data_IF_539255849496
#
_entry.id   IF_539255849496
#
_cell.length_a   1.000
_cell.length_b   1.000
_cell.length_c   1.000
_cell.angle_alpha   90.00
_cell.angle_beta   90.00
_cell.angle_gamma   90.00
#
_symmetry.space_group_name_H-M   'P 1'
#
loop_
_entity.id
_entity.type
_entity.pdbx_description
1 polymer ?
#
# COMPACT_ATOMS: atom_id res chain seq x y z
N UNK A 1 6.86 -26.61 -2.20
CA UNK A 1 6.70 -26.70 -3.80
C UNK A 1 4.90 -27.08 -4.07
N UNK A 2 3.75 -26.45 -3.19
CA UNK A 2 2.62 -26.57 -3.04
C UNK A 2 1.64 -25.67 -2.80
N UNK A 3 0.96 -24.70 -3.26
CA UNK A 3 0.08 -25.01 -4.48
C UNK A 3 -0.91 -24.08 -5.18
N UNK A 4 -0.45 -23.62 -6.07
CA UNK A 4 -0.94 -22.34 -6.92
C UNK A 4 -1.96 -23.37 -7.32
N UNK A 5 -3.31 -23.81 -7.12
CA UNK A 5 -3.76 -24.15 -8.03
C UNK A 5 -4.54 -23.57 -9.21
N UNK A 6 -4.85 -24.00 -10.13
CA UNK A 6 -4.57 -23.37 -12.09
C UNK A 6 -5.50 -22.38 -12.16
N UNK A 7 -6.33 -22.21 -11.38
CA UNK A 7 -7.50 -21.41 -12.17
C UNK A 7 -8.29 -20.44 -11.16
N UNK A 8 -7.75 -19.60 -10.11
CA UNK A 8 -8.03 -18.52 -9.55
C UNK A 8 -7.21 -17.63 -9.76
N UNK A 9 -7.65 -16.48 -10.26
CA UNK A 9 -7.27 -14.69 -10.53
C UNK A 9 -6.65 -14.16 -9.59
N UNK A 10 -6.56 -14.83 -8.26
CA UNK A 10 -6.03 -14.00 -7.22
C UNK A 10 -4.81 -14.31 -6.75
N UNK A 11 -4.33 -15.32 -7.09
CA UNK A 11 -2.56 -15.82 -6.74
C UNK A 11 -1.90 -14.50 -6.56
N UNK A 12 -1.77 -14.05 -5.39
CA UNK A 12 -0.33 -13.21 -4.83
C UNK A 12 0.68 -13.89 -5.47
N UNK A 13 1.88 -13.85 -6.07
CA UNK A 13 3.09 -14.22 -6.13
C UNK A 13 3.74 -14.54 -4.99
N UNK A 14 3.73 -15.80 -4.36
CA UNK A 14 4.49 -16.42 -3.34
C UNK A 14 5.76 -15.56 -2.76
N UNK A 15 6.39 -14.70 -3.84
CA UNK A 15 7.40 -14.11 -3.41
C UNK A 15 7.74 -12.82 -2.21
N UNK A 16 6.74 -12.54 -2.37
CA UNK A 16 6.42 -11.54 -0.87
C UNK A 16 5.91 -12.05 0.19
N UNK A 17 6.15 -12.58 0.59
CA UNK A 17 5.36 -13.22 2.09
C UNK A 17 4.80 -11.32 2.93
N UNK A 18 5.52 -10.20 3.02
CA UNK A 18 4.85 -9.20 3.65
C UNK A 18 3.90 -8.60 2.77
N UNK A 19 3.72 -8.54 1.63
CA UNK A 19 2.73 -8.54 0.78
C UNK A 19 1.16 -9.33 0.98
N UNK A 20 1.68 -10.31 1.38
CA UNK A 20 0.44 -11.46 1.83
C UNK A 20 0.04 -11.32 2.95
N UNK A 21 1.25 -10.96 4.54
CA UNK A 21 0.52 -10.19 5.64
C UNK A 21 -0.44 -8.69 5.56
N UNK A 22 0.45 -8.36 4.56
CA UNK A 22 -0.90 -6.85 4.58
C UNK A 22 -2.22 -7.54 3.89
N UNK A 23 -2.26 -8.04 2.76
CA UNK A 23 -3.31 -8.48 2.46
C UNK A 23 -4.36 -9.13 3.40
N UNK A 24 -3.75 -10.20 4.38
CA UNK A 24 -4.36 -10.70 5.52
C UNK A 24 -5.37 -9.51 6.40
N UNK A 25 -4.55 -8.58 6.88
CA UNK A 25 -4.91 -7.42 7.44
C UNK A 25 -5.74 -6.60 6.83
N UNK A 26 -6.03 -6.38 5.52
CA UNK A 26 -6.96 -5.64 4.93
C UNK A 26 -8.11 -6.54 4.46
N UNK A 27 -7.87 -7.53 4.59
CA UNK A 27 -9.45 -8.60 3.80
C UNK A 27 -10.18 -8.65 5.56
N UNK A 28 -9.19 -9.48 6.62
CA UNK A 28 -9.91 -9.94 7.76
C UNK A 28 -10.25 -8.21 9.18
N UNK A 29 -9.76 -7.00 8.45
CA UNK A 29 -10.06 -5.93 9.25
C UNK A 29 -11.47 -5.58 10.08
N UNK A 30 -12.15 -6.05 10.17
CA UNK A 30 -13.24 -6.24 10.98
C UNK A 30 -12.98 -7.35 12.33
N UNK A 31 -12.10 -8.09 12.72
CA UNK A 31 -11.09 -8.43 13.95
C UNK A 31 -10.88 -7.51 14.75
N UNK A 32 -11.00 -7.55 15.90
CA UNK A 32 -10.91 -6.68 16.35
C UNK A 32 -8.90 -6.30 17.00
N UNK A 33 -8.52 -7.31 16.89
CA UNK A 33 -6.85 -7.22 17.09
C UNK A 33 -6.62 -6.41 15.39
N UNK A 34 -6.91 -7.08 14.43
CA UNK A 34 -6.19 -6.38 13.05
C UNK A 34 -6.95 -4.83 12.35
N UNK A 35 -8.28 -4.27 13.26
CA UNK A 35 -8.95 -3.30 13.26
C UNK A 35 -7.52 -1.85 12.94
N UNK A 36 -6.57 -1.88 14.23
CA UNK A 36 -6.30 -0.86 14.32
C UNK A 36 -4.22 -0.85 13.20
N UNK A 37 -3.88 -2.29 13.18
CA UNK A 37 -2.93 -2.57 12.39
C UNK A 37 -3.54 -1.93 10.71
N UNK A 38 -5.08 -2.09 10.03
CA UNK A 38 -5.27 -1.94 9.36
C UNK A 38 -5.22 -0.22 9.02
N UNK A 39 -5.96 0.07 10.04
CA UNK A 39 -6.07 1.47 10.17
C UNK A 39 -4.29 2.12 9.96
N UNK A 40 -3.14 1.50 10.12
CA UNK A 40 -1.86 2.20 10.29
C UNK A 40 -1.50 1.74 9.10
N UNK A 41 -2.01 0.77 8.20
CA UNK A 41 -1.20 0.04 7.15
C UNK A 41 -2.40 1.51 5.88
N UNK A 42 -3.12 2.18 5.99
CA UNK A 42 -3.66 2.78 5.47
C UNK A 42 -2.89 4.35 5.49
N UNK A 43 -3.23 4.74 6.57
CA UNK A 43 -2.02 5.50 6.93
C UNK A 43 -0.43 5.82 6.31
N UNK A 44 -0.19 4.75 6.29
CA UNK A 44 1.13 4.65 5.71
C UNK A 44 0.77 5.49 4.35
N UNK A 45 -0.12 4.52 3.63
CA UNK A 45 -0.46 4.80 2.04
C UNK A 45 -1.12 6.37 2.00
N UNK A 46 -1.52 6.88 3.00
CA UNK A 46 -2.04 8.43 2.75
C UNK A 46 -1.00 9.23 2.87
N UNK A 47 0.39 9.26 4.06
CA UNK A 47 1.50 9.91 4.06
C UNK A 47 2.31 9.51 2.56
N UNK A 48 2.55 8.27 2.21
CA UNK A 48 2.93 8.17 0.66
C UNK A 48 2.20 9.22 -0.54
N UNK A 49 0.92 9.00 -0.10
CA UNK A 49 0.39 9.88 -1.46
C UNK A 49 0.09 11.36 -0.97
N UNK A 50 0.21 11.94 0.14
CA UNK A 50 0.28 13.43 0.36
C UNK A 50 2.10 13.95 -0.10
N UNK A 51 3.10 12.87 0.55
CA UNK A 51 4.47 13.60 0.34
C UNK A 51 4.41 13.38 -1.50
N UNK A 52 4.28 12.32 -2.21
CA UNK A 52 3.29 12.47 -3.74
C UNK A 52 2.96 13.77 -4.43
N UNK A 53 1.98 14.04 -4.05
CA UNK A 53 1.11 15.16 -3.90
C UNK A 53 2.01 16.65 -3.82
N UNK A 54 2.63 16.85 -2.43
CA UNK A 54 3.36 18.05 -2.53
C UNK A 54 4.69 18.05 -3.00
N UNK A 55 5.44 16.97 -3.78
CA UNK A 55 6.30 17.10 -4.67
C UNK A 55 6.02 17.20 -5.82
N UNK A 56 4.47 16.60 -6.69
CA UNK A 56 4.17 17.05 -7.90
C UNK A 56 3.59 18.53 -8.22
N UNK A 57 3.08 19.29 -6.92
CA UNK A 57 2.63 20.79 -6.29
C UNK A 57 3.96 21.53 -7.25
N UNK A 58 5.06 21.41 -6.29
CA UNK A 58 6.21 21.70 -6.00
C UNK A 58 7.04 21.74 -7.43
N UNK A 59 7.03 20.62 -8.26
CA UNK A 59 7.43 20.59 -9.50
C UNK A 59 6.51 22.02 -10.45
N UNK A 60 5.21 21.46 -10.11
CA UNK A 60 4.41 22.50 -10.82
C UNK A 60 4.38 23.99 -10.71
N UNK A 61 4.94 24.51 -9.35
CA UNK A 61 5.08 25.62 -9.24
C UNK A 61 6.56 26.29 -9.87
N UNK A 62 7.47 25.70 -9.74
CA UNK A 62 8.53 25.68 -10.44
C UNK A 62 9.00 25.60 -12.06
N UNK A 63 7.93 24.97 -12.59
CA UNK A 63 7.57 25.09 -13.67
C UNK A 63 6.99 26.32 -14.14
N UNK A 64 5.95 27.06 -13.14
CA UNK A 64 5.98 28.35 -13.57
C UNK A 64 6.54 29.71 -13.47
N UNK A 65 7.64 28.98 -12.59
CA UNK A 65 8.48 29.94 -12.32
C UNK A 65 9.66 30.37 -13.27
N UNK A 66 9.80 28.93 -13.44
CA UNK A 66 11.33 28.93 -14.67
C UNK A 66 11.12 28.62 -16.25
N UNK A 67 9.78 28.08 -16.36
CA UNK A 67 9.78 27.28 -17.87
C UNK A 67 10.36 26.06 -17.82
N UNK A 68 11.09 26.01 -18.78
CA UNK A 68 12.33 24.66 -19.27
C UNK A 68 13.60 25.09 -18.58
N UNK A 69 13.65 26.45 -18.26
CA UNK A 69 15.33 26.65 -18.00
C UNK A 69 15.98 25.63 -16.96
N UNK A 70 17.08 25.33 -16.77
CA UNK A 70 18.20 24.03 -16.19
C UNK A 70 18.01 25.77 -14.43
N UNK A 71 17.35 24.13 -13.51
CA UNK A 71 17.75 25.06 -12.02
C UNK A 71 19.13 25.78 -11.77
N UNK A 72 19.19 26.44 -10.61
CA UNK A 72 20.47 26.55 -10.18
C UNK A 72 21.43 25.80 -9.62
N UNK A 73 20.64 24.61 -9.28
CA UNK A 73 21.40 23.43 -8.75
C UNK A 73 22.16 22.32 -9.96
N UNK A 74 21.83 23.11 -11.52
CA UNK A 74 22.63 22.53 -12.11
C UNK A 74 20.93 21.14 -12.67
N UNK A 75 20.13 21.04 -12.14
CA UNK A 75 19.65 19.60 -12.47
C UNK A 75 18.73 20.41 -13.93
N UNK A 76 17.42 19.64 -14.57
CA UNK A 76 16.77 19.95 -15.38
C UNK A 76 15.75 20.84 -14.85
N UNK A 77 15.81 20.98 -13.81
CA UNK A 77 14.70 21.88 -13.18
C UNK A 77 13.10 20.90 -13.08
N UNK A 78 12.11 21.38 -13.61
CA UNK A 78 11.15 21.01 -13.56
C UNK A 78 10.89 19.34 -14.12
N UNK A 79 11.79 18.85 -14.95
CA UNK A 79 11.96 17.66 -15.62
C UNK A 79 12.64 16.72 -14.08
N UNK A 80 13.30 17.44 -13.75
CA UNK A 80 14.27 16.38 -12.46
C UNK A 80 13.19 16.54 -11.37
N UNK A 81 12.15 17.50 -10.98
CA UNK A 81 11.29 17.25 -9.94
C UNK A 81 10.12 16.64 -10.00
N UNK A 82 9.46 16.20 -11.29
CA UNK A 82 8.82 15.50 -12.03
C UNK A 82 9.02 14.22 -11.95
N UNK A 83 10.28 13.70 -12.31
CA UNK A 83 10.75 12.41 -12.00
C UNK A 83 11.24 11.59 -10.51
N UNK A 84 11.68 12.78 -9.96
CA UNK A 84 11.47 12.67 -8.52
C UNK A 84 10.27 12.32 -7.65
N UNK A 85 9.12 12.43 -8.36
CA UNK A 85 7.98 12.33 -7.67
C UNK A 85 7.58 10.63 -7.72
N UNK A 86 7.28 10.50 -9.07
CA UNK A 86 7.24 9.53 -9.37
C UNK A 86 8.48 8.32 -9.00
N UNK A 87 9.87 8.21 -8.98
CA UNK A 87 10.49 7.81 -8.33
C UNK A 87 10.53 7.05 -7.00
N UNK A 88 9.69 8.41 -5.67
CA UNK A 88 9.85 8.46 -4.90
C UNK A 88 8.62 7.55 -3.53
N UNK A 89 7.99 6.85 -4.35
CA UNK A 89 6.70 6.10 -4.03
C UNK A 89 7.67 5.05 -3.32
N UNK A 90 7.41 4.51 -1.70
CA UNK A 90 7.81 3.96 -1.17
C UNK A 90 6.89 2.81 -0.90
N UNK A 91 5.65 2.62 -0.77
CA UNK A 91 4.78 1.66 -0.78
C UNK A 91 3.86 0.96 -1.69
N UNK A 92 4.49 0.89 -2.72
CA UNK A 92 4.39 0.44 -3.84
C UNK A 92 3.00 -0.92 -4.55
N UNK A 93 3.78 -1.44 -3.00
CA UNK A 93 3.05 -2.85 -2.69
C UNK A 93 1.49 -2.83 -2.13
N UNK A 94 1.94 -2.17 -1.26
CA UNK A 94 0.49 -1.77 -0.47
C UNK A 94 -0.72 -0.79 -1.09
N UNK A 95 0.14 0.00 -2.30
CA UNK A 95 -0.84 0.62 -3.29
C UNK A 95 -1.39 -0.58 -4.29
N UNK A 96 -0.73 -1.35 -4.60
CA UNK A 96 -0.99 -2.88 -5.55
C UNK A 96 -2.35 -3.48 -4.94
N UNK A 97 -2.00 -3.73 -2.95
CA UNK A 97 -3.36 -4.40 -2.43
C UNK A 97 -4.65 -4.51 -3.03
N UNK A 98 -5.41 -3.52 -3.26
CA UNK A 98 -6.70 -3.31 -4.04
C UNK A 98 -6.61 -4.35 -5.04
N UNK A 99 -5.61 -4.91 -6.33
CA UNK A 99 -5.56 -5.71 -7.24
C UNK A 99 -6.41 -6.69 -6.47
N UNK A 100 -6.01 -7.16 -5.45
CA UNK A 100 -6.09 -8.70 -4.64
C UNK A 100 -7.35 -9.19 -4.05
N UNK A 101 -8.61 -7.51 -3.68
CA UNK A 101 -9.03 -7.36 -2.60
C UNK A 101 -10.60 -8.52 -3.35
N UNK A 102 -10.95 -9.64 -2.49
CA UNK A 102 -12.28 -10.33 -3.16
C UNK A 102 -13.54 -9.17 -2.50
N UNK A 103 -14.25 -9.96 -3.02
CA UNK A 103 -16.24 -9.15 -2.42
C UNK A 103 -16.04 -10.53 -0.99
N UNK A 104 -16.60 -9.88 0.04
CA UNK A 104 -16.38 -10.08 1.08
C UNK A 104 -17.45 -12.10 1.29
N UNK A 105 -18.32 -12.02 0.61
CA UNK A 105 -19.19 -13.17 0.11
C UNK A 105 -18.39 -14.26 -0.07
N UNK A 106 -17.00 -14.28 -0.91
CA UNK A 106 -15.89 -15.17 -1.29
C UNK A 106 -15.07 -15.49 -0.04
N UNK A 107 -15.01 -14.27 1.02
CA UNK A 107 -14.09 -14.54 2.45
C UNK A 107 -14.02 -16.16 2.96
N UNK A 108 -13.14 -16.76 2.76
CA UNK A 108 -12.90 -17.94 3.69
C UNK A 108 -13.41 -17.99 5.38
N UNK A 109 -13.87 -18.34 6.06
CA UNK A 109 -14.25 -18.48 7.19
C UNK A 109 -13.10 -18.92 8.04
N UNK A 110 -12.81 -17.65 8.35
CA UNK A 110 -11.62 -18.27 10.13
C UNK A 110 -11.96 -19.50 10.77
N UNK A 111 -10.71 -20.53 10.63
CA UNK A 111 -11.37 -21.35 11.91
C UNK A 111 -11.57 -21.15 13.45
N UNK A 112 -11.61 -21.40 14.34
CA UNK A 112 -12.24 -20.48 15.57
C UNK A 112 -10.82 -20.98 16.44
N UNK A 113 -9.63 -21.35 16.40
CA UNK A 113 -8.16 -21.65 17.01
C UNK A 113 -7.80 -19.92 16.85
N UNK A 114 -8.14 -19.79 15.63
CA UNK A 114 -7.09 -18.24 14.85
C UNK A 114 -8.36 -17.27 15.16
N UNK A 115 -9.51 -17.30 14.99
CA UNK A 115 -10.85 -16.36 15.58
C UNK A 115 -10.52 -16.21 17.10
N UNK A 116 -10.11 -17.51 17.64
CA UNK A 116 -10.02 -17.05 19.38
C UNK A 116 -8.77 -16.19 20.00
N UNK A 117 -7.79 -16.50 18.81
CA UNK A 117 -6.28 -15.59 19.46
C UNK A 117 -6.39 -13.92 18.81
N UNK A 118 -7.27 -14.18 17.68
CA UNK A 118 -6.99 -12.41 17.10
C UNK A 118 -8.65 -11.82 17.93
N UNK A 119 -9.46 -12.39 18.95
CA UNK A 119 -10.35 -11.94 19.97
C UNK A 119 -9.40 -11.09 20.91
N UNK A 120 -10.24 -10.16 21.79
CA UNK A 120 -9.39 -9.31 23.00
C UNK A 120 -9.82 -11.06 24.47
N UNK A 121 -8.60 -11.95 24.04
CA UNK A 121 -9.03 -12.52 25.47
C UNK A 121 -8.13 -11.60 26.39
N UNK A 122 -8.78 -11.22 27.44
CA UNK A 122 -8.47 -10.68 28.34
C UNK A 122 -8.36 -11.85 29.88
N UNK A 123 -7.11 -12.26 30.20
CA UNK A 123 -6.83 -12.71 31.23
C UNK A 123 -6.49 -11.97 32.76
N UNK A 124 -7.41 -12.02 33.63
CA UNK A 124 -7.45 -11.49 34.74
C UNK A 124 -6.62 -12.23 35.68
#
# INVERSE_FOLDING_TARGET
MLACARHRPWCVPASNALALQALLITLYKDEPILNQPSCLLAALVDIDEHFTAWRYRHAQMVHRQLGSKVGTGGSSGYHYLRATADRHKIFTDLNALPTYLIPRALLPPLPADIRSKLSFSFSA
#
